data_IF_727362307641
#
_entry.id   IF_727362307641
#
_cell.length_a   1.000
_cell.length_b   1.000
_cell.length_c   1.000
_cell.angle_alpha   90.00
_cell.angle_beta   90.00
_cell.angle_gamma   90.00
#
_symmetry.space_group_name_H-M   'P 1'
#
loop_
_entity.id
_entity.type
_entity.pdbx_description
1 polymer ?
#
# COMPACT_ATOMS: atom_id res chain seq x y z
N UNK A 1 -16.24 -23.50 -1.14
CA UNK A 1 -14.72 -24.32 -0.76
C UNK A 1 -13.98 -22.89 -1.31
N UNK A 2 -12.64 -22.92 -0.70
CA UNK A 2 -11.68 -22.10 -0.63
C UNK A 2 -9.94 -22.70 -0.50
N UNK A 3 -9.34 -21.84 -1.30
CA UNK A 3 -8.36 -21.89 -1.75
C UNK A 3 -6.97 -21.22 -0.10
N UNK A 4 -6.07 -22.40 -0.07
CA UNK A 4 -5.51 -22.36 1.29
C UNK A 4 -3.96 -21.91 1.29
N UNK A 5 -3.47 -20.87 1.19
CA UNK A 5 -2.14 -20.08 1.36
C UNK A 5 -0.86 -20.02 2.02
N UNK A 6 0.02 -20.28 2.64
CA UNK A 6 0.51 -19.72 4.09
C UNK A 6 0.98 -18.53 3.41
N UNK A 7 1.08 -17.47 4.51
CA UNK A 7 1.43 -16.20 4.46
C UNK A 7 2.89 -16.20 4.11
N UNK A 8 3.21 -15.74 3.11
CA UNK A 8 5.06 -15.10 3.21
C UNK A 8 5.54 -14.40 4.15
N UNK A 9 4.62 -13.50 4.44
CA UNK A 9 5.01 -12.01 5.00
C UNK A 9 4.93 -12.34 6.67
N UNK A 10 4.02 -13.15 7.27
CA UNK A 10 3.92 -13.80 8.38
C UNK A 10 4.01 -15.55 8.37
N UNK A 11 5.26 -15.60 8.81
CA UNK A 11 5.58 -17.06 8.96
C UNK A 11 4.78 -17.68 10.07
N UNK A 12 3.96 -18.71 9.74
CA UNK A 12 2.85 -19.56 10.52
C UNK A 12 1.64 -19.09 10.14
N UNK A 13 1.06 -18.43 9.30
CA UNK A 13 -0.27 -18.03 9.41
C UNK A 13 -0.80 -18.67 8.09
N UNK A 14 -2.22 -18.63 8.03
CA UNK A 14 -2.71 -19.23 6.58
C UNK A 14 -3.92 -18.75 6.41
N UNK A 15 -3.47 -17.69 4.66
CA UNK A 15 -4.67 -17.12 4.01
C UNK A 15 -5.38 -17.70 3.38
N UNK A 16 -6.83 -17.55 3.53
CA UNK A 16 -7.81 -18.22 3.19
C UNK A 16 -8.40 -17.39 1.73
N UNK A 17 -8.88 -17.97 0.99
CA UNK A 17 -8.85 -17.27 -0.48
C UNK A 17 -10.03 -18.25 -0.89
N UNK A 18 -11.82 -17.47 -0.77
CA UNK A 18 -12.87 -17.71 -1.79
C UNK A 18 -12.37 -18.53 -3.13
N UNK A 19 -13.09 -19.51 -3.68
CA UNK A 19 -12.61 -19.66 -4.99
C UNK A 19 -13.27 -19.28 -5.83
N UNK A 20 -14.65 -18.06 -5.61
CA UNK A 20 -14.98 -16.38 -6.56
C UNK A 20 -14.35 -15.64 -6.34
N UNK A 21 -13.06 -15.86 -5.41
CA UNK A 21 -12.24 -14.40 -5.96
C UNK A 21 -11.92 -13.64 -7.34
N UNK A 22 -11.47 -14.95 -7.84
CA UNK A 22 -11.35 -14.55 -9.35
C UNK A 22 -12.28 -13.85 -10.22
N UNK A 23 -13.50 -14.28 -10.24
CA UNK A 23 -15.11 -13.46 -10.00
C UNK A 23 -15.06 -11.74 -9.77
N UNK A 24 -14.25 -12.17 -8.74
CA UNK A 24 -14.43 -10.66 -8.01
C UNK A 24 -13.00 -9.64 -8.54
N UNK A 25 -11.87 -10.14 -8.91
CA UNK A 25 -10.89 -9.47 -9.62
C UNK A 25 -11.07 -9.15 -10.65
N UNK A 26 -12.08 -10.03 -11.47
CA UNK A 26 -12.20 -9.73 -13.16
C UNK A 26 -13.20 -8.08 -12.82
N UNK A 27 -14.19 -8.23 -11.99
CA UNK A 27 -14.75 -7.28 -11.42
C UNK A 27 -14.72 -6.00 -10.70
N UNK A 28 -12.95 -6.03 -10.16
CA UNK A 28 -12.12 -5.44 -9.88
C UNK A 28 -11.52 -4.32 -11.30
N UNK A 29 -10.99 -5.21 -11.92
CA UNK A 29 -10.71 -5.20 -13.64
C UNK A 29 -11.42 -4.18 -14.61
N UNK A 30 -13.05 -4.37 -14.13
CA UNK A 30 -14.14 -3.17 -14.97
C UNK A 30 -13.78 -1.81 -14.24
N UNK A 31 -13.30 -1.94 -12.85
CA UNK A 31 -13.39 -0.41 -12.38
C UNK A 31 -11.88 0.58 -12.70
N UNK A 32 -11.12 -0.24 -13.46
CA UNK A 32 -9.54 0.13 -13.10
C UNK A 32 -9.89 1.98 -13.91
N UNK A 33 -10.14 2.06 -14.94
CA UNK A 33 -10.33 3.69 -15.09
C UNK A 33 -11.54 4.37 -14.39
N UNK A 34 -12.27 4.18 -13.88
CA UNK A 34 -12.97 4.64 -12.96
C UNK A 34 -12.40 4.88 -11.56
N UNK A 35 -11.33 4.22 -11.47
CA UNK A 35 -9.98 4.22 -10.44
C UNK A 35 -9.24 5.27 -10.49
N UNK A 36 -8.84 5.48 -11.61
CA UNK A 36 -8.10 6.92 -12.49
C UNK A 36 -8.97 7.91 -12.35
N UNK A 37 -9.96 7.70 -12.83
CA UNK A 37 -10.74 9.19 -12.59
C UNK A 37 -10.78 9.89 -11.62
N UNK A 38 -11.02 9.20 -10.48
CA UNK A 38 -10.79 8.74 -8.79
C UNK A 38 -9.83 9.62 -8.35
N UNK A 39 -8.40 8.95 -8.64
CA UNK A 39 -7.41 9.46 -8.26
C UNK A 39 -7.16 10.94 -8.79
N UNK A 40 -7.74 11.23 -9.99
CA UNK A 40 -7.34 12.69 -10.60
C UNK A 40 -8.24 13.27 -9.84
N UNK A 41 -9.33 13.28 -8.76
CA UNK A 41 -10.03 14.23 -8.08
C UNK A 41 -9.44 14.90 -7.18
N UNK A 42 -9.44 16.59 -7.19
CA UNK A 42 -9.08 16.85 -6.07
C UNK A 42 -9.12 16.41 -4.30
N UNK A 43 -8.32 16.58 -3.92
CA UNK A 43 -8.04 16.32 -2.36
C UNK A 43 -9.42 16.27 -1.55
N UNK A 44 -10.17 17.42 -1.48
CA UNK A 44 -11.30 17.35 -0.99
C UNK A 44 -12.55 16.78 -1.17
N UNK A 45 -12.50 16.79 -2.87
CA UNK A 45 -13.51 15.54 -3.32
C UNK A 45 -13.07 13.80 -2.76
N UNK A 46 -11.83 13.58 -2.92
CA UNK A 46 -11.59 12.44 -2.80
C UNK A 46 -12.00 12.06 -0.82
N UNK A 47 -11.49 12.72 -0.41
CA UNK A 47 -11.97 12.80 0.84
C UNK A 47 -13.69 12.26 1.69
N UNK A 48 -14.37 12.93 0.56
CA UNK A 48 -15.51 12.91 0.98
C UNK A 48 -16.30 12.14 0.18
N UNK A 49 -15.68 11.15 -1.15
CA UNK A 49 -16.08 10.22 -1.12
C UNK A 49 -15.50 9.18 -0.60
N UNK A 50 -14.18 9.10 0.19
CA UNK A 50 -13.90 7.76 0.92
C UNK A 50 -14.57 7.91 1.78
N UNK A 51 -15.24 9.20 3.01
CA UNK A 51 -15.59 9.46 4.44
C UNK A 51 -17.16 8.86 3.97
N UNK A 52 -17.59 8.11 3.29
CA UNK A 52 -19.11 7.59 2.86
C UNK A 52 -19.24 6.26 3.92
N UNK A 53 -17.85 5.78 3.52
CA UNK A 53 -17.78 4.20 3.66
C UNK A 53 -18.49 3.35 3.43
N UNK A 54 -18.78 3.81 1.81
CA UNK A 54 -19.90 2.22 1.21
C UNK A 54 -19.11 1.87 0.30
N UNK A 55 -19.68 0.94 -0.26
CA UNK A 55 -19.11 0.21 -1.91
C UNK A 55 -18.28 0.69 -2.60
N UNK A 56 -18.10 2.21 -2.88
CA UNK A 56 -17.27 2.64 -3.56
C UNK A 56 -15.58 2.91 -3.22
N UNK A 57 -15.90 3.29 -1.57
CA UNK A 57 -14.71 3.14 -0.91
C UNK A 57 -13.94 1.78 -0.44
N UNK A 58 -14.64 0.71 -0.35
CA UNK A 58 -14.29 -0.74 -0.49
C UNK A 58 -13.26 -0.83 -1.55
N UNK A 59 -13.96 -0.56 -3.32
CA UNK A 59 -13.14 -0.34 -4.25
C UNK A 59 -12.29 0.27 -4.32
N UNK A 60 -12.00 1.54 -4.28
CA UNK A 60 -10.95 2.25 -3.95
C UNK A 60 -10.07 1.56 -3.19
N UNK A 61 -10.26 1.49 -1.95
CA UNK A 61 -9.18 0.61 -0.91
C UNK A 61 -8.55 -0.68 -1.77
N UNK A 62 -9.11 -1.45 -2.68
CA UNK A 62 -9.11 -2.70 -3.23
C UNK A 62 -7.96 -2.43 -4.26
N UNK A 63 -8.45 -1.03 -4.79
CA UNK A 63 -7.41 -0.76 -5.82
C UNK A 63 -5.82 -0.53 -5.40
N UNK A 64 -6.35 0.32 -4.65
CA UNK A 64 -4.73 1.60 -3.66
C UNK A 64 -4.27 -0.64 -2.86
N UNK A 65 -4.73 -1.03 -2.18
CA UNK A 65 -4.05 -2.14 -1.68
C UNK A 65 -2.78 -2.99 -2.82
N UNK A 66 -4.17 -3.03 -4.02
CA UNK A 66 -2.94 -3.99 -5.27
C UNK A 66 -2.03 -3.13 -6.31
N UNK A 67 -2.46 -1.73 -6.46
CA UNK A 67 -1.06 -0.62 -6.74
C UNK A 67 -0.11 -0.86 -5.88
N UNK A 68 -0.47 -0.64 -4.28
CA UNK A 68 0.34 -1.21 -3.46
C UNK A 68 1.70 -2.18 -3.52
N UNK A 69 0.64 -2.95 -3.56
CA UNK A 69 1.35 -4.46 -3.39
C UNK A 69 2.10 -4.57 -5.18
N UNK A 70 1.74 -4.15 -6.26
CA UNK A 70 2.63 -4.66 -7.53
C UNK A 70 3.60 -3.50 -7.39
N UNK A 71 3.94 -2.13 -6.87
CA UNK A 71 4.86 -1.52 -6.64
C UNK A 71 4.45 -0.50 -7.33
N UNK A 72 3.27 0.08 -7.90
CA UNK A 72 3.02 1.47 -8.36
C UNK A 72 2.16 2.25 -7.27
N UNK A 73 2.66 3.38 -7.26
CA UNK A 73 3.16 4.54 -6.09
C UNK A 73 2.82 5.53 -7.04
N UNK A 74 1.59 6.55 -6.26
CA UNK A 74 1.77 7.88 -6.78
C UNK A 74 1.74 8.20 -8.53
N UNK A 75 1.09 7.36 -9.47
CA UNK A 75 1.02 7.03 -10.64
C UNK A 75 0.62 9.11 -10.75
N UNK A 76 1.27 9.45 -11.36
CA UNK A 76 1.29 11.07 -11.79
C UNK A 76 0.68 10.77 -13.15
N UNK A 77 1.08 10.40 -14.52
CA UNK A 77 0.75 9.98 -16.01
C UNK A 77 0.02 9.02 -16.23
N UNK A 78 -0.53 9.17 -17.58
CA UNK A 78 -1.35 8.43 -18.27
C UNK A 78 -0.83 6.90 -18.96
N UNK A 79 0.44 7.44 -19.03
CA UNK A 79 1.66 6.13 -19.64
C UNK A 79 1.70 4.98 -18.40
N UNK A 80 2.36 5.66 -17.55
CA UNK A 80 2.28 4.64 -15.96
C UNK A 80 1.05 4.21 -15.31
N UNK A 81 -0.37 4.69 -15.79
CA UNK A 81 -1.65 3.99 -15.10
C UNK A 81 -1.65 3.20 -16.03
N UNK A 82 -1.79 3.19 -17.37
CA UNK A 82 -1.56 1.90 -18.79
C UNK A 82 -0.74 1.07 -18.49
N UNK A 83 0.16 1.33 -17.77
CA UNK A 83 1.12 -0.10 -17.65
C UNK A 83 0.98 -0.89 -16.07
N UNK A 84 0.18 0.27 -14.87
CA UNK A 84 -0.11 -0.29 -14.21
C UNK A 84 -1.34 -1.20 -14.29
N UNK A 85 -2.38 -0.92 -15.16
CA UNK A 85 -3.33 -2.00 -15.65
C UNK A 85 -2.71 -3.25 -16.40
N UNK A 86 -1.70 -2.93 -17.31
CA UNK A 86 -0.93 -4.01 -17.54
C UNK A 86 -0.79 -5.28 -17.03
N UNK A 87 0.03 -4.02 -15.46
CA UNK A 87 0.94 -5.36 -14.54
C UNK A 87 -0.03 -5.98 -13.68
N UNK A 88 -1.49 -5.04 -13.69
CA UNK A 88 -2.62 -5.70 -12.76
C UNK A 88 -3.23 -7.00 -13.31
N UNK A 89 -3.34 -7.08 -14.50
CA UNK A 89 -4.12 -8.02 -15.79
C UNK A 89 -2.94 -9.41 -15.58
N UNK A 90 -1.72 -8.80 -15.82
CA UNK A 90 -0.73 -10.38 -15.69
C UNK A 90 -0.65 -11.08 -14.36
N UNK A 91 -0.89 -10.30 -13.35
CA UNK A 91 -0.93 -10.63 -12.24
C UNK A 91 -2.35 -11.72 -11.50
N UNK A 92 -3.50 -10.73 -11.88
CA UNK A 92 -4.82 -10.61 -11.17
C UNK A 92 -5.95 -11.83 -12.40
N UNK A 93 -5.62 -11.33 -13.58
CA UNK A 93 -6.75 -11.49 -14.62
C UNK A 93 -6.22 -12.78 -15.99
N UNK A 94 -4.79 -12.82 -16.36
CA UNK A 94 -4.49 -13.50 -17.33
C UNK A 94 -4.31 -14.65 -16.60
N UNK A 95 -3.55 -14.66 -15.78
CA UNK A 95 -2.69 -16.45 -15.02
C UNK A 95 -3.97 -16.98 -14.94
N UNK A 96 -4.18 -18.55 -14.77
CA UNK A 96 -5.01 -19.58 -13.90
C UNK A 96 -5.25 -19.25 -12.88
N UNK A 97 -6.61 -19.16 -12.64
CA UNK A 97 -7.28 -18.78 -11.82
C UNK A 97 -6.36 -19.39 -10.31
N UNK A 98 -6.17 -20.37 -9.60
CA UNK A 98 -5.18 -20.83 -8.75
C UNK A 98 -4.28 -20.18 -8.41
N UNK A 99 -3.79 -19.51 -9.37
CA UNK A 99 -2.19 -18.68 -9.54
C UNK A 99 -2.84 -16.82 -9.17
N UNK A 100 -3.84 -16.51 -9.97
CA UNK A 100 -4.64 -15.28 -9.62
C UNK A 100 -4.54 -15.02 -7.52
N UNK A 101 -5.40 -16.28 -7.28
CA UNK A 101 -6.01 -16.37 -6.00
C UNK A 101 -4.54 -16.41 -4.95
N UNK A 102 -3.48 -17.37 -5.73
CA UNK A 102 -1.88 -17.02 -4.73
C UNK A 102 -1.57 -15.68 -4.47
N UNK A 103 -1.62 -15.13 -5.88
CA UNK A 103 -1.13 -13.57 -5.91
C UNK A 103 -1.75 -12.95 -5.03
N UNK A 104 -2.93 -12.56 -5.17
CA UNK A 104 -3.98 -11.75 -4.42
C UNK A 104 -4.26 -12.32 -2.81
N UNK A 105 -3.95 -13.79 -2.48
CA UNK A 105 -3.17 -13.89 -1.06
C UNK A 105 -2.02 -13.04 -0.73
N UNK A 106 -0.91 -13.30 -1.53
CA UNK A 106 0.53 -12.51 -0.96
C UNK A 106 0.13 -11.12 -1.04
N UNK A 107 -0.79 -10.49 -2.03
CA UNK A 107 -1.63 -8.91 -1.18
C UNK A 107 -2.06 -9.09 0.06
N UNK A 108 -2.67 -9.79 -0.06
CA UNK A 108 -3.73 -9.55 1.49
C UNK A 108 -2.62 -9.71 2.48
N UNK A 109 -1.41 -10.20 2.86
CA UNK A 109 0.16 -11.00 3.66
C UNK A 109 0.52 -9.60 3.42
N UNK A 110 1.05 -8.87 2.28
CA UNK A 110 1.87 -7.80 2.15
C UNK A 110 0.85 -6.90 3.35
N UNK A 111 -0.29 -6.56 2.82
CA UNK A 111 -1.05 -5.25 3.32
C UNK A 111 -0.93 -5.15 5.04
N UNK A 112 -1.18 -6.51 5.62
CA UNK A 112 -1.36 -7.17 6.68
C UNK A 112 0.08 -6.77 7.43
N UNK A 113 0.86 -7.26 7.42
CA UNK A 113 2.36 -7.19 7.48
C UNK A 113 2.66 -5.52 7.56
N UNK A 114 2.69 -4.78 6.37
CA UNK A 114 2.45 -3.99 6.62
C UNK A 114 2.24 -3.00 7.60
N UNK A 115 0.13 -2.93 7.95
CA UNK A 115 0.00 -2.35 8.75
C UNK A 115 0.18 -3.19 10.10
N UNK A 116 0.84 -3.97 10.52
CA UNK A 116 1.52 -4.70 11.71
C UNK A 116 2.63 -3.55 12.20
N UNK A 117 3.93 -3.36 10.76
CA UNK A 117 5.08 -2.29 11.24
C UNK A 117 4.36 -1.47 11.24
N UNK A 118 3.42 -0.67 11.09
CA UNK A 118 3.09 0.55 11.72
C UNK A 118 2.20 0.64 12.64
N UNK A 119 1.74 -0.13 13.00
CA UNK A 119 1.33 -0.34 14.63
C UNK A 119 2.80 -0.39 15.83
N UNK A 120 3.59 -1.46 15.46
CA UNK A 120 4.96 -1.61 15.73
C UNK A 120 5.73 -0.34 15.93
N UNK A 121 5.36 0.34 14.93
CA UNK A 121 6.68 1.61 14.40
C UNK A 121 5.91 2.83 15.01
N UNK A 122 4.48 2.35 16.43
CA UNK A 122 3.55 3.92 17.04
C UNK A 122 4.89 4.51 17.73
N UNK A 123 6.38 3.32 18.28
CA UNK A 123 7.01 4.36 19.08
C UNK A 123 7.30 5.74 17.98
N UNK A 124 7.87 5.57 17.30
CA UNK A 124 7.83 6.81 16.17
C UNK A 124 6.76 7.99 15.55
N UNK A 125 5.92 7.50 16.94
CA UNK A 125 4.98 8.38 16.83
C UNK A 125 4.67 9.19 18.46
N UNK A 126 5.65 8.59 19.48
CA UNK A 126 5.78 9.23 20.23
C UNK A 126 7.25 10.22 20.82
N UNK A 127 7.85 9.66 19.20
CA UNK A 127 8.95 11.23 19.01
C UNK A 127 7.94 12.25 18.68
N UNK A 128 7.70 13.12 20.24
CA UNK A 128 7.22 14.50 19.66
C UNK A 128 8.17 15.35 19.26
N UNK A 129 8.02 16.60 18.09
CA UNK A 129 8.68 17.31 17.89
C UNK A 129 9.52 18.31 18.64
N UNK A 130 9.84 17.72 20.49
CA UNK A 130 10.55 17.93 21.22
C UNK A 130 12.20 17.20 20.89
N UNK A 131 12.35 16.45 20.24
CA UNK A 131 13.42 15.32 20.50
C UNK A 131 14.08 16.13 18.77
N UNK A 132 14.22 17.26 19.39
CA UNK A 132 15.27 17.94 17.70
C UNK A 132 16.61 17.61 18.29
N UNK A 133 17.01 16.57 17.49
CA UNK A 133 18.49 16.83 16.79
C UNK A 133 18.72 17.89 16.09
N UNK A 134 17.87 18.80 15.53
CA UNK A 134 17.89 19.64 14.80
C UNK A 134 17.78 21.41 15.29
N UNK A 135 17.38 21.35 16.60
CA UNK A 135 17.97 22.44 17.22
C UNK A 135 19.34 22.78 17.29
N UNK A 136 19.69 23.34 16.21
CA UNK A 136 21.15 24.02 16.21
C UNK A 136 20.95 25.38 17.01
N UNK A 137 20.89 25.13 18.75
CA UNK A 137 21.87 26.02 19.10
C UNK A 137 23.32 25.97 18.75
N UNK A 138 23.06 27.23 18.47
CA UNK A 138 24.87 28.19 17.97
C UNK A 138 25.84 27.22 18.81
N UNK A 139 26.32 25.68 17.89
CA UNK A 139 27.80 25.49 18.29
C UNK A 139 28.90 27.03 17.95
N UNK A 140 29.03 27.53 19.37
CA UNK A 140 29.98 28.65 19.50
C UNK A 140 30.76 27.76 19.11
N UNK A 141 31.62 27.58 18.19
CA UNK A 141 33.05 26.86 18.51
C UNK A 141 33.96 28.10 18.71
N UNK A 142 34.64 27.49 20.29
CA UNK A 142 35.55 28.15 20.66
C UNK A 142 36.14 27.37 20.62
N UNK A 143 37.32 28.03 19.47
CA UNK A 143 38.71 27.22 19.62
C UNK A 143 39.48 27.63 20.48
N UNK A 144 39.55 26.35 20.98
CA UNK A 144 40.98 25.77 22.16
C UNK A 144 41.69 25.33 21.86
N UNK A 145 42.80 25.40 21.60
CA UNK A 145 43.73 25.58 21.27
C UNK A 145 44.39 24.40 22.27
N UNK A 146 44.53 23.34 22.11
CA UNK A 146 45.29 21.78 22.93
C UNK A 146 46.68 22.38 22.95
N UNK A 147 47.09 22.51 23.53
CA UNK A 147 48.52 22.17 23.12
C UNK A 147 49.50 20.72 23.27
N UNK A 148 50.18 20.72 22.13
CA UNK A 148 50.80 19.26 22.17
C UNK A 148 52.42 19.20 23.50
N UNK A 149 52.16 18.80 24.38
CA UNK A 149 53.26 17.76 25.27
C UNK A 149 52.49 16.88 24.95
#
# INVERSE_FOLDING_TARGET
>A
MAWRFRDRYMPGEIIIIPFDITQKLHKLNETLDAYRWYELLPAKEREKTIGDGGILADILTKHVMCCYYIGWFDIEDDEAFENYKKDFRKLFIDPHPAFAACRFAACLGFIRHQRKLIEQCEFLSSVQEGDSILTNKSINIENQSVPWD
#
